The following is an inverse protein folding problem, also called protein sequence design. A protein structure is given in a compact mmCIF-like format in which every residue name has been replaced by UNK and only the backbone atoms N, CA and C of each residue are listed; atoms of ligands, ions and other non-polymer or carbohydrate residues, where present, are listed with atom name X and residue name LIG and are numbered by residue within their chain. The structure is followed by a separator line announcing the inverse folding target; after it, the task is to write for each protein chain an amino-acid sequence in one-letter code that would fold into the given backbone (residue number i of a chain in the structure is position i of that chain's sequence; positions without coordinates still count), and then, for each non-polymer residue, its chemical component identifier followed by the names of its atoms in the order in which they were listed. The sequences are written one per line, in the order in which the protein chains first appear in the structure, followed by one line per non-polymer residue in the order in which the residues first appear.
data_IF_798437939784
#
_entry.id   IF_798437939784
#
_cell.length_a   1.000
_cell.length_b   1.000
_cell.length_c   1.000
_cell.angle_alpha   90.00
_cell.angle_beta   90.00
_cell.angle_gamma   90.00
#
_symmetry.space_group_name_H-M   'P 1'
#
loop_
_entity.id
_entity.type
_entity.pdbx_description
1 polymer ?
#
# COMPACT_ATOMS: atom_id res chain seq x y z
N UNK A 1 -6.21 -1.35 30.24
CA UNK A 1 -5.58 -2.45 30.42
C UNK A 1 -6.06 -3.62 31.15
N UNK A 2 -5.93 -5.07 30.92
CA UNK A 2 -6.21 -6.17 30.82
C UNK A 2 -5.15 -6.92 31.60
N UNK A 3 -4.60 -7.49 32.52
CA UNK A 3 -3.63 -9.06 32.35
C UNK A 3 -4.31 -10.25 31.78
N UNK A 4 -4.04 -10.69 30.70
CA UNK A 4 -4.67 -12.16 30.41
C UNK A 4 -3.13 -13.00 31.17
N UNK A 5 -3.06 -13.56 31.73
CA UNK A 5 -2.20 -14.61 32.47
C UNK A 5 -1.94 -15.68 31.21
N UNK A 6 -0.77 -16.23 30.83
CA UNK A 6 -0.87 -17.01 29.91
C UNK A 6 -0.93 -18.63 31.15
N UNK A 7 -1.53 -19.52 30.18
CA UNK A 7 -1.04 -20.91 30.83
C UNK A 7 0.11 -21.83 30.24
N UNK A 8 1.13 -20.89 31.23
CA UNK A 8 2.64 -21.43 30.90
C UNK A 8 3.27 -20.80 29.55
N UNK A 9 2.87 -19.54 29.20
CA UNK A 9 3.45 -18.43 28.37
C UNK A 9 3.44 -17.43 29.04
N UNK A 10 4.38 -16.44 28.51
CA UNK A 10 4.06 -14.71 28.99
C UNK A 10 2.98 -14.39 29.24
N UNK A 11 2.72 -13.57 30.27
CA UNK A 11 1.63 -12.49 30.55
C UNK A 11 1.31 -11.72 29.29
N UNK A 12 -0.11 -11.90 28.74
CA UNK A 12 -0.05 -10.87 27.51
C UNK A 12 -1.28 -9.34 27.98
N UNK A 13 -0.19 -8.27 27.84
CA UNK A 13 -1.01 -7.25 28.14
C UNK A 13 -2.05 -6.78 27.02
N UNK A 14 -3.59 -6.94 27.63
CA UNK A 14 -4.64 -6.52 26.56
C UNK A 14 -5.04 -5.19 26.72
N UNK A 15 -5.06 -4.09 25.60
CA UNK A 15 -5.54 -2.65 25.67
C UNK A 15 -6.61 -2.81 24.85
N UNK A 16 -7.42 -1.67 25.34
CA UNK A 16 -8.81 -1.65 25.32
C UNK A 16 -8.71 0.11 25.37
N UNK A 17 -9.54 0.24 23.96
CA UNK A 17 -9.82 1.53 23.42
C UNK A 17 -10.90 2.48 24.73
N UNK A 18 -10.12 3.69 25.21
CA UNK A 18 -10.70 4.35 26.07
C UNK A 18 -12.34 5.01 25.54
N UNK A 19 -13.09 5.67 26.72
CA UNK A 19 -14.16 6.19 25.84
C UNK A 19 -13.27 7.61 24.64
N UNK A 20 -13.01 8.20 25.72
CA UNK A 20 -12.11 9.02 24.78
C UNK A 20 -11.19 8.82 23.41
N UNK A 21 -10.50 8.16 23.34
CA UNK A 21 -10.22 7.44 22.54
C UNK A 21 -11.28 6.93 21.30
N UNK A 22 -12.63 6.50 21.23
CA UNK A 22 -13.57 6.21 20.65
C UNK A 22 -13.59 7.36 20.13
N UNK A 23 -13.66 8.63 21.00
CA UNK A 23 -14.39 9.83 20.53
C UNK A 23 -13.34 10.43 19.52
N UNK A 24 -11.85 10.59 20.41
CA UNK A 24 -11.04 11.13 18.71
C UNK A 24 -11.24 10.11 17.82
N UNK A 25 -11.05 8.85 17.45
CA UNK A 25 -11.17 8.27 16.64
C UNK A 25 -12.23 8.47 15.80
N UNK A 26 -13.41 9.02 15.95
CA UNK A 26 -15.32 9.53 15.25
C UNK A 26 -14.76 10.55 14.99
N UNK A 27 -14.20 11.04 15.57
CA UNK A 27 -13.41 13.06 15.23
C UNK A 27 -12.62 12.69 13.88
N UNK A 28 -11.41 12.18 14.03
CA UNK A 28 -10.85 11.69 12.93
C UNK A 28 -10.99 11.19 11.55
N UNK A 29 -12.32 10.17 11.96
CA UNK A 29 -13.23 9.44 10.04
C UNK A 29 -14.06 10.91 9.83
N UNK A 30 -14.57 11.71 10.42
CA UNK A 30 -15.48 12.96 10.27
C UNK A 30 -14.57 13.81 9.32
N UNK A 31 -13.10 14.02 9.50
CA UNK A 31 -12.21 14.79 8.89
C UNK A 31 -11.70 14.13 7.63
N UNK A 32 -12.07 15.18 6.48
CA UNK A 32 -11.39 14.89 5.12
C UNK A 32 -9.76 15.26 4.98
N UNK A 33 -9.26 14.47 5.09
CA UNK A 33 -7.86 13.76 4.66
C UNK A 33 -7.40 14.93 3.26
N UNK A 34 -6.66 15.94 2.58
CA UNK A 34 -6.00 16.41 1.54
C UNK A 34 -5.78 14.85 1.13
N UNK A 35 -5.44 14.98 -0.58
CA UNK A 35 -5.11 13.78 -1.29
C UNK A 35 -3.41 14.31 -1.59
N UNK A 36 -2.66 15.18 -0.82
CA UNK A 36 -1.84 15.78 -1.44
C UNK A 36 -0.23 15.09 -0.71
N UNK A 37 0.01 13.99 -1.62
CA UNK A 37 1.20 13.44 -1.14
C UNK A 37 2.83 13.99 -2.08
N UNK A 38 3.80 14.19 -1.41
CA UNK A 38 4.92 14.23 -2.03
C UNK A 38 5.03 13.10 -2.09
N UNK A 39 5.80 12.82 -3.74
CA UNK A 39 5.94 11.40 -4.15
C UNK A 39 7.98 11.71 -4.32
N UNK A 40 8.53 11.45 -3.29
CA UNK A 40 10.24 10.49 -4.01
C UNK A 40 10.51 10.18 -5.26
N UNK A 41 9.34 9.48 -5.68
CA UNK A 41 9.90 8.93 -6.97
C UNK A 41 9.92 9.76 -8.18
N UNK A 42 8.53 10.98 -8.26
CA UNK A 42 8.15 11.12 -8.96
C UNK A 42 9.46 12.44 -9.45
N UNK A 43 10.18 12.67 -8.00
CA UNK A 43 11.55 14.07 -7.76
C UNK A 43 12.25 13.00 -8.58
N UNK A 44 12.65 11.62 -8.09
CA UNK A 44 13.53 11.41 -8.55
C UNK A 44 13.56 11.07 -10.05
N UNK A 45 12.68 10.61 -11.03
CA UNK A 45 12.11 10.27 -12.59
C UNK A 45 12.28 11.49 -13.27
N UNK A 46 11.99 12.85 -11.89
CA UNK A 46 12.11 14.55 -12.61
C UNK A 46 13.59 14.69 -12.79
N UNK A 47 14.64 14.01 -12.34
CA UNK A 47 16.09 14.39 -12.47
C UNK A 47 16.93 13.66 -12.98
N UNK A 48 16.42 12.17 -13.49
CA UNK A 48 16.78 11.25 -14.17
C UNK A 48 17.54 11.30 -15.24
N UNK A 49 17.65 12.37 -15.94
CA UNK A 49 18.30 13.14 -16.91
C UNK A 49 19.99 12.56 -17.34
N UNK A 50 20.41 13.08 -15.66
CA UNK A 50 21.92 12.80 -15.02
C UNK A 50 22.25 11.33 -15.23
N UNK A 51 21.34 10.43 -15.25
CA UNK A 51 21.77 8.42 -15.26
C UNK A 51 21.82 8.54 -16.47
N UNK A 52 22.84 7.62 -17.03
CA UNK A 52 22.93 7.13 -18.24
C UNK A 52 21.63 6.25 -18.76
N UNK A 53 21.26 5.89 -19.76
CA UNK A 53 20.66 4.87 -20.38
C UNK A 53 20.29 3.52 -19.55
N UNK A 54 21.27 3.37 -19.54
CA UNK A 54 21.46 1.82 -18.88
C UNK A 54 21.11 2.11 -17.11
N UNK A 55 21.54 2.98 -16.50
CA UNK A 55 20.69 3.43 -15.38
C UNK A 55 19.47 3.57 -15.16
N UNK A 56 18.93 4.16 -16.32
CA UNK A 56 17.15 4.37 -16.36
C UNK A 56 16.90 3.50 -16.62
N UNK A 57 17.32 2.04 -17.15
CA UNK A 57 16.41 1.21 -17.40
C UNK A 57 16.72 0.40 -16.97
N UNK A 58 17.43 0.13 -16.03
CA UNK A 58 17.87 -0.71 -14.77
C UNK A 58 16.79 -0.18 -13.18
N UNK A 59 16.49 1.05 -13.32
CA UNK A 59 15.28 1.76 -12.49
C UNK A 59 14.12 1.31 -12.87
N UNK A 60 13.83 1.65 -13.87
CA UNK A 60 12.19 1.11 -14.12
C UNK A 60 11.98 -0.17 -14.33
N UNK A 61 13.13 -1.24 -15.11
CA UNK A 61 12.74 -2.70 -14.75
C UNK A 61 12.99 -3.10 -13.22
N UNK A 62 13.26 -2.60 -12.34
CA UNK A 62 13.29 -2.87 -10.87
C UNK A 62 11.68 -2.60 -10.24
N UNK A 63 11.25 -1.27 -10.83
CA UNK A 63 9.95 -0.89 -10.73
C UNK A 63 9.43 -1.58 -10.92
N UNK A 64 9.29 -2.05 -12.30
CA UNK A 64 8.42 -2.85 -12.37
C UNK A 64 8.53 -4.03 -12.21
N UNK A 65 9.10 -4.99 -11.39
CA UNK A 65 9.60 -6.26 -10.77
C UNK A 65 8.53 -6.02 -9.29
N UNK A 66 9.15 -4.98 -8.64
CA UNK A 66 8.53 -4.70 -7.61
C UNK A 66 7.02 -4.21 -7.40
N UNK A 67 6.33 -3.56 -8.09
CA UNK A 67 5.11 -3.28 -8.67
C UNK A 67 4.30 -4.96 -8.69
N UNK A 68 5.13 -6.09 -9.50
CA UNK A 68 4.59 -7.46 -9.64
C UNK A 68 4.34 -7.56 -8.56
N UNK A 69 5.58 -7.98 -7.83
CA UNK A 69 5.45 -8.47 -5.75
C UNK A 69 4.86 -7.68 -5.52
N UNK A 70 4.13 -6.78 -5.45
CA UNK A 70 3.34 -5.58 -4.74
C UNK A 70 1.99 -6.50 -5.29
N UNK A 71 1.37 -6.48 -6.13
CA UNK A 71 0.37 -7.45 -6.92
C UNK A 71 0.11 -8.37 -6.45
N UNK A 72 1.17 -9.53 -6.57
CA UNK A 72 0.83 -10.76 -6.10
C UNK A 72 0.51 -10.92 -5.19
N UNK A 73 1.21 -9.62 -3.58
CA UNK A 73 1.01 -9.91 -2.35
C UNK A 73 -0.47 -9.55 -2.32
N UNK A 74 -0.72 -8.11 -2.65
CA UNK A 74 -2.10 -7.88 -2.21
C UNK A 74 -3.28 -8.70 -3.08
N UNK A 75 -3.02 -9.46 -4.15
CA UNK A 75 -3.79 -10.53 -4.56
C UNK A 75 -4.24 -11.73 -3.21
N UNK A 76 -3.04 -12.16 -2.34
CA UNK A 76 -3.19 -12.99 -1.07
C UNK A 76 -3.78 -12.65 0.00
N UNK A 77 -4.07 -10.80 -0.16
CA UNK A 77 -4.99 -10.21 0.87
C UNK A 77 -6.41 -10.75 0.57
N UNK A 78 -6.87 -10.08 -0.44
CA UNK A 78 -8.01 -10.07 -0.74
C UNK A 78 -8.88 -12.00 -0.20
N UNK A 79 -7.58 -13.16 -0.30
CA UNK A 79 -8.68 -14.15 0.39
C UNK A 79 -8.69 -14.17 1.78
N UNK A 80 -7.52 -13.15 2.35
CA UNK A 80 -7.59 -12.99 4.18
C UNK A 80 -8.96 -12.09 4.63
N UNK A 81 -9.18 -10.42 3.47
CA UNK A 81 -10.14 -10.00 4.11
C UNK A 81 -11.27 -11.45 3.77
N UNK A 82 -11.62 -11.59 2.74
CA UNK A 82 -12.49 -13.47 2.90
C UNK A 82 -12.74 -13.85 4.20
N UNK A 83 -11.91 -14.59 4.44
CA UNK A 83 -11.41 -15.46 5.72
C UNK A 83 -11.84 -14.96 7.45
N UNK A 84 -11.08 -13.82 7.61
CA UNK A 84 -11.44 -13.13 8.60
C UNK A 84 -13.40 -12.29 8.67
N UNK A 85 -13.43 -12.36 7.60
CA UNK A 85 -14.82 -11.57 7.84
C UNK A 85 -15.77 -12.80 8.19
N UNK A 86 -15.26 -13.81 7.66
CA UNK A 86 -16.39 -15.21 8.62
C UNK A 86 -16.17 -15.37 9.67
N UNK A 87 -14.86 -15.01 10.24
CA UNK A 87 -14.97 -15.51 11.62
C UNK A 87 -15.07 -14.36 12.97
N UNK A 88 -15.50 -13.29 12.12
CA UNK A 88 -15.80 -12.06 12.92
C UNK A 88 -17.70 -11.77 12.99
N UNK A 89 -18.10 -12.05 14.28
CA UNK A 89 -19.34 -11.39 13.98
C UNK A 89 -19.26 -9.89 14.32
N UNK A 90 -19.40 -9.46 12.39
CA UNK A 90 -19.27 -8.08 12.11
C UNK A 90 -20.64 -7.97 11.74
N UNK A 91 -21.07 -7.18 12.94
CA UNK A 91 -22.74 -6.39 13.65
C UNK A 91 -22.43 -5.17 12.27
N UNK A 92 -21.52 -5.01 11.53
CA UNK A 92 -20.86 -3.64 10.56
C UNK A 92 -20.31 -4.23 9.45
N UNK A 93 -20.65 -2.85 8.33
CA UNK A 93 -20.27 -3.22 6.99
C UNK A 93 -18.45 -3.05 6.81
N UNK A 94 -17.53 -3.32 7.96
CA UNK A 94 -15.89 -3.12 8.25
C UNK A 94 -15.57 -4.10 6.93
N UNK A 95 -15.99 -5.59 6.47
CA UNK A 95 -15.07 -5.91 5.24
C UNK A 95 -15.38 -4.76 3.82
N UNK A 96 -16.40 -4.76 3.99
CA UNK A 96 -16.60 -3.60 2.45
C UNK A 96 -15.35 -2.72 2.63
N UNK A 97 -15.45 -2.12 3.45
CA UNK A 97 -14.29 -0.69 3.34
C UNK A 97 -12.72 -1.08 3.61
N UNK A 98 -12.61 -2.45 4.42
CA UNK A 98 -11.46 -3.05 3.92
C UNK A 98 -11.12 -3.26 2.68
N UNK A 99 -12.61 -3.84 2.03
CA UNK A 99 -12.10 -4.14 0.28
C UNK A 99 -12.02 -3.03 -0.20
N UNK A 100 -12.28 -1.55 0.01
CA UNK A 100 -12.05 -0.67 -0.63
C UNK A 100 -10.67 0.08 -0.90
N UNK A 101 -10.26 -0.17 0.20
CA UNK A 101 -8.47 -0.36 1.37
C UNK A 101 -7.75 -1.06 0.01
N UNK A 102 -8.19 -2.01 -0.21
CA UNK A 102 -6.87 -2.97 -0.64
C UNK A 102 -7.47 -2.90 -2.44
N UNK A 103 -8.35 -2.43 -2.49
CA UNK A 103 -8.62 -2.22 -3.89
C UNK A 103 -7.78 -0.91 -4.27
N UNK A 104 -7.76 0.15 -3.68
CA UNK A 104 -7.25 1.27 -3.99
C UNK A 104 -5.41 1.06 -4.28
N UNK A 105 -5.06 -0.46 -3.40
CA UNK A 105 -3.65 -0.40 -3.23
C UNK A 105 -3.33 -1.31 -4.79
N UNK A 106 -4.47 -2.05 -5.30
CA UNK A 106 -4.06 -2.76 -6.11
C UNK A 106 -4.26 -1.92 -7.36
N UNK A 107 -4.83 -0.63 -7.32
CA UNK A 107 -5.51 0.42 -8.46
C UNK A 107 -3.83 0.96 -8.42
N UNK A 108 -2.95 1.41 -7.17
CA UNK A 108 -2.58 2.05 -7.38
C UNK A 108 -1.08 1.29 -8.23
N UNK A 109 -0.50 0.12 -7.63
CA UNK A 109 -0.14 -0.27 -8.08
C UNK A 109 0.03 -1.19 -9.66
N UNK A 110 -1.13 -1.28 -9.99
CA UNK A 110 -1.14 -1.24 -11.39
C UNK A 110 -1.03 -0.30 -12.19
N UNK A 111 -1.19 1.25 -11.53
CA UNK A 111 -1.10 2.24 -12.26
C UNK A 111 0.52 2.29 -12.25
N UNK A 112 0.81 2.26 -11.40
CA UNK A 112 2.36 2.46 -11.34
C UNK A 112 3.22 1.03 -12.22
N UNK A 113 2.94 0.23 -12.40
CA UNK A 113 3.20 -0.76 -13.38
C UNK A 113 2.90 -0.14 -14.94
N UNK A 114 2.11 -0.01 -14.88
CA UNK A 114 1.97 0.36 -16.70
C UNK A 114 2.45 1.59 -16.75
N UNK A 115 2.46 2.75 -16.00
CA UNK A 115 3.04 4.29 -15.99
C UNK A 115 5.13 3.70 -16.18
N UNK A 116 5.47 2.85 -15.05
CA UNK A 116 6.95 2.51 -15.96
C UNK A 116 7.17 1.44 -16.71
N UNK A 117 6.27 1.03 -16.90
CA UNK A 117 6.46 0.10 -18.72
C UNK A 117 6.37 1.18 -19.88
N UNK A 118 5.52 2.22 -19.60
CA UNK A 118 5.32 3.20 -20.98
C UNK A 118 6.55 4.22 -20.69
N UNK A 119 7.57 4.25 -19.69
CA UNK A 119 8.42 4.80 -19.35
C UNK A 119 9.63 3.88 -19.82
N UNK A 120 10.02 2.82 -19.78
CA UNK A 120 10.76 1.95 -20.00
C UNK A 120 10.89 1.85 -21.83
N UNK A 121 9.59 1.42 -22.33
CA UNK A 121 9.77 1.60 -23.29
C UNK A 121 10.32 2.66 -24.46
N UNK A 122 9.68 3.55 -23.68
CA UNK A 122 10.12 5.51 -24.07
C UNK A 122 11.98 5.61 -23.82
N UNK A 123 12.77 5.23 -23.14
CA UNK A 123 13.89 5.31 -22.56
C UNK A 123 14.30 4.29 -23.35
N UNK A 124 14.02 2.76 -24.07
CA UNK A 124 14.76 1.89 -24.95
C UNK A 124 14.79 2.20 -26.44
N UNK A 125 13.72 3.25 -26.70
CA UNK A 125 13.35 3.96 -28.06
C UNK A 125 13.94 5.04 -28.17
N UNK A 126 14.66 6.10 -27.46
CA UNK A 126 15.83 7.18 -27.21
C UNK A 126 16.82 6.70 -28.51
N UNK A 127 16.65 7.70 -29.13
CA UNK A 127 17.77 7.34 -30.16
C UNK A 127 19.12 8.18 -29.20
N UNK A 128 20.37 7.31 -29.58
CA UNK A 128 21.92 8.02 -29.21
C UNK A 128 21.79 9.37 -29.81
N UNK A 129 21.73 10.46 -29.36
CA UNK A 129 22.13 11.52 -29.93
C UNK A 129 23.54 11.75 -29.69
N UNK A 130 23.96 10.89 -30.83
CA UNK A 130 25.52 11.43 -30.89
C UNK A 130 26.06 12.38 -31.28
#
# INVERSE_FOLDING_TARGET
SSLIKGNGKPDKKVMSITSKGKEELTNFLKTKTPLFSRSPLLLQVFFMASLNKEERIDYFSCLIEESKKSLSSLSKASSLIKEYSSYIDLKNNDPMYWGFTLEYGILMEKTILSWASSCLERIKNESSLD
#
